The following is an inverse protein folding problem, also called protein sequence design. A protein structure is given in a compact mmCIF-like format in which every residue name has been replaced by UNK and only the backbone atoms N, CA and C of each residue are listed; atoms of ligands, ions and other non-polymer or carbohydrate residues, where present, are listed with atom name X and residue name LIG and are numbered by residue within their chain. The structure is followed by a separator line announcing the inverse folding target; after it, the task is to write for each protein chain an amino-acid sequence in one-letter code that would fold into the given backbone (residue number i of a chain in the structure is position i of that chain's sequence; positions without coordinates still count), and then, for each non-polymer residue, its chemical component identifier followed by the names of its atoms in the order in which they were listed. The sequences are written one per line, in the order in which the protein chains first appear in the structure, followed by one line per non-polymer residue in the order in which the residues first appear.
data_IF_963727709745
#
_entry.id   IF_963727709745
#
_cell.length_a   1.000
_cell.length_b   1.000
_cell.length_c   1.000
_cell.angle_alpha   90.00
_cell.angle_beta   90.00
_cell.angle_gamma   90.00
#
_symmetry.space_group_name_H-M   'P 1'
#
loop_
_entity.id
_entity.type
_entity.pdbx_description
1 polymer ?
#
# COMPACT_ATOMS: atom_id res chain seq x y z
N UNK A 1 21.99 7.51 17.51
CA UNK A 1 20.04 7.60 17.75
C UNK A 1 20.29 6.17 17.37
N UNK A 2 19.87 4.88 17.80
CA UNK A 2 20.04 3.31 17.46
C UNK A 2 18.39 3.73 16.36
N UNK A 3 18.85 2.98 15.23
CA UNK A 3 18.04 2.91 14.13
C UNK A 3 16.43 2.38 14.70
N UNK A 4 15.05 2.25 14.02
CA UNK A 4 14.33 1.32 14.60
C UNK A 4 14.71 0.00 14.18
N UNK A 5 14.91 -1.24 14.84
CA UNK A 5 14.76 -2.49 14.72
C UNK A 5 13.43 -2.92 14.36
N UNK A 6 13.52 -3.80 13.07
CA UNK A 6 12.44 -4.74 12.37
C UNK A 6 12.81 -5.99 12.81
N UNK A 7 11.73 -6.91 12.82
CA UNK A 7 11.21 -8.56 12.98
C UNK A 7 11.93 -8.70 11.97
N UNK A 8 12.95 -9.80 11.68
CA UNK A 8 13.73 -10.57 10.16
C UNK A 8 12.27 -12.22 10.41
N UNK A 9 11.55 -12.64 9.45
CA UNK A 9 11.41 -13.90 9.34
C UNK A 9 9.36 -13.61 9.06
N UNK A 10 9.28 -14.56 7.48
CA UNK A 10 7.99 -14.78 7.06
C UNK A 10 7.63 -16.29 7.76
N UNK A 11 6.92 -16.20 8.18
CA UNK A 11 6.12 -17.40 9.26
C UNK A 11 5.11 -18.22 8.84
N UNK A 12 5.15 -19.87 8.56
CA UNK A 12 3.66 -20.38 8.20
C UNK A 12 2.59 -20.46 8.91
N UNK A 13 1.61 -19.16 8.82
CA UNK A 13 0.50 -18.83 10.12
C UNK A 13 -0.24 -19.14 9.59
N UNK A 14 -0.94 -19.32 8.26
CA UNK A 14 -2.14 -19.91 7.61
C UNK A 14 -2.13 -20.72 6.12
N UNK A 15 -2.76 -21.57 5.68
CA UNK A 15 -2.80 -21.81 5.01
C UNK A 15 -3.04 -21.17 3.46
N UNK A 16 -4.25 -20.31 3.75
CA UNK A 16 -4.77 -19.30 2.46
C UNK A 16 -3.35 -18.44 2.47
N UNK A 17 -2.67 -17.89 1.31
CA UNK A 17 -1.58 -17.12 0.71
C UNK A 17 -1.46 -16.08 1.35
N UNK A 18 -2.87 -15.26 1.26
CA UNK A 18 -3.30 -13.89 1.45
C UNK A 18 -3.38 -13.69 2.87
N UNK A 19 -4.40 -14.60 3.62
CA UNK A 19 -4.42 -14.82 4.92
C UNK A 19 -3.19 -14.80 5.69
N UNK A 20 -2.07 -15.78 5.28
CA UNK A 20 -1.17 -16.14 5.57
C UNK A 20 0.38 -14.84 5.70
N UNK A 21 -0.03 -14.28 4.38
CA UNK A 21 1.12 -12.86 4.07
C UNK A 21 0.12 -11.83 5.20
N UNK A 22 -1.12 -11.24 5.27
CA UNK A 22 -1.48 -10.21 5.94
C UNK A 22 -0.82 -10.32 7.64
N UNK A 23 -1.02 -11.47 8.22
CA UNK A 23 -0.48 -12.07 9.59
C UNK A 23 0.68 -11.69 9.73
N UNK A 24 1.89 -11.91 8.66
CA UNK A 24 3.21 -12.09 8.85
C UNK A 24 3.40 -10.13 8.52
N UNK A 25 2.60 -9.36 8.04
CA UNK A 25 2.94 -8.12 7.09
C UNK A 25 2.44 -7.55 9.24
N UNK A 26 1.55 -7.74 9.11
CA UNK A 26 1.34 -7.19 11.04
C UNK A 26 1.98 -7.47 11.78
N UNK A 27 2.26 -8.55 12.14
CA UNK A 27 3.73 -9.09 12.74
C UNK A 27 4.97 -8.25 12.61
N UNK A 28 5.47 -8.10 11.14
CA UNK A 28 6.20 -7.43 11.04
C UNK A 28 6.67 -5.67 11.22
N UNK A 29 5.50 -5.08 11.47
CA UNK A 29 5.10 -3.89 11.80
C UNK A 29 5.26 -3.54 13.68
N UNK A 30 4.56 -4.62 14.02
CA UNK A 30 4.48 -4.77 15.65
C UNK A 30 5.98 -5.36 16.39
N UNK A 31 6.32 -6.65 16.07
CA UNK A 31 7.29 -6.82 16.52
C UNK A 31 7.29 -7.92 17.70
N UNK A 32 6.36 -7.81 18.00
CA UNK A 32 6.38 -8.40 19.23
C UNK A 32 6.24 -10.38 19.47
N UNK A 33 6.74 -10.70 19.75
CA UNK A 33 7.09 -12.42 19.23
C UNK A 33 5.59 -13.17 19.71
N UNK A 34 4.82 -12.11 21.01
CA UNK A 34 3.61 -13.36 21.45
C UNK A 34 2.51 -13.13 20.43
N UNK A 35 2.66 -12.44 19.58
CA UNK A 35 1.54 -12.10 18.18
C UNK A 35 1.56 -13.18 17.49
N UNK A 36 2.90 -13.76 16.97
CA UNK A 36 3.23 -15.07 16.28
C UNK A 36 2.19 -16.47 17.31
N UNK A 37 2.49 -16.66 18.75
CA UNK A 37 1.94 -17.83 18.97
C UNK A 37 0.40 -17.59 19.01
N UNK A 38 -0.18 -16.22 19.66
CA UNK A 38 -1.60 -16.02 19.28
C UNK A 38 -2.24 -16.16 17.74
N UNK A 39 -1.39 -16.00 16.68
CA UNK A 39 -2.10 -16.10 15.46
C UNK A 39 -2.16 -17.60 15.48
N UNK A 40 -0.96 -18.06 15.68
CA UNK A 40 -1.13 -19.39 15.30
C UNK A 40 -2.53 -20.17 16.64
N UNK A 41 -2.69 -19.34 17.12
CA UNK A 41 -3.68 -20.59 17.81
C UNK A 41 -5.08 -20.08 17.51
N UNK A 42 -5.06 -18.96 16.58
CA UNK A 42 -6.70 -18.78 16.10
C UNK A 42 -6.98 -19.23 14.83
N UNK A 43 -5.29 -19.27 13.80
CA UNK A 43 -5.38 -19.61 12.50
C UNK A 43 -6.12 -20.92 12.40
N UNK A 44 -5.76 -21.88 13.28
CA UNK A 44 -7.52 -23.19 12.91
C UNK A 44 -8.47 -23.01 12.73
N UNK A 45 -9.02 -21.81 13.39
CA UNK A 45 -10.42 -21.36 13.03
C UNK A 45 -11.13 -20.29 12.32
N UNK A 46 -10.39 -20.18 11.58
CA UNK A 46 -9.59 -19.19 10.41
C UNK A 46 -10.10 -19.72 9.26
N UNK A 47 -11.58 -20.03 8.43
CA UNK A 47 -11.66 -20.14 7.02
C UNK A 47 -12.58 -19.69 6.55
N UNK A 48 -12.92 -18.04 7.05
CA UNK A 48 -13.56 -17.43 5.99
C UNK A 48 -13.22 -15.88 6.36
N UNK A 49 -13.19 -14.63 5.89
CA UNK A 49 -13.43 -13.31 6.20
C UNK A 49 -14.20 -13.34 7.60
N UNK A 50 -15.44 -13.89 7.66
CA UNK A 50 -16.78 -13.79 8.84
C UNK A 50 -15.28 -14.50 10.10
N UNK A 51 -14.78 -15.37 10.17
CA UNK A 51 -13.77 -15.79 10.98
C UNK A 51 -12.92 -15.19 11.25
N UNK A 52 -12.02 -14.55 10.35
CA UNK A 52 -10.97 -13.83 10.08
C UNK A 52 -11.09 -12.79 11.49
N UNK A 53 -12.32 -11.95 10.71
CA UNK A 53 -13.09 -11.09 11.46
C UNK A 53 -13.23 -11.25 13.10
N UNK A 54 -14.13 -12.37 13.17
CA UNK A 54 -14.58 -12.62 14.69
C UNK A 54 -13.17 -12.50 15.50
N UNK A 55 -11.75 -13.73 15.17
CA UNK A 55 -10.70 -14.01 15.60
C UNK A 55 -9.73 -12.63 15.90
N UNK A 56 -9.65 -12.00 14.65
CA UNK A 56 -8.87 -10.71 14.82
C UNK A 56 -9.73 -9.44 16.09
N UNK A 57 -10.76 -9.55 16.17
CA UNK A 57 -11.47 -8.53 16.96
C UNK A 57 -11.65 -9.13 18.28
N UNK A 58 -11.32 -10.27 18.41
CA UNK A 58 -11.57 -11.29 19.90
C UNK A 58 -10.45 -11.37 20.47
N UNK A 59 -8.97 -11.10 19.34
CA UNK A 59 -7.40 -10.77 19.76
C UNK A 59 -7.38 -9.62 20.11
N UNK A 60 -8.14 -8.47 19.16
CA UNK A 60 -7.80 -7.14 19.49
C UNK A 60 -8.20 -6.57 21.14
N UNK A 61 -9.30 -7.12 21.71
CA UNK A 61 -10.01 -7.05 22.79
C UNK A 61 -9.38 -7.47 23.21
N UNK A 62 -8.46 -8.75 23.40
CA UNK A 62 -7.34 -9.51 24.58
C UNK A 62 -6.65 -8.64 24.80
N UNK A 63 -5.73 -8.67 23.85
CA UNK A 63 -4.46 -7.31 23.88
C UNK A 63 -4.48 -6.34 24.44
N UNK A 64 -5.76 -5.57 24.45
CA UNK A 64 -6.39 -4.04 25.09
C UNK A 64 -6.38 -4.31 26.64
N UNK A 65 -7.03 -5.24 26.55
CA UNK A 65 -7.32 -5.82 28.33
C UNK A 65 -5.78 -6.08 28.91
N UNK A 66 -4.99 -6.48 27.85
CA UNK A 66 -3.59 -6.93 28.77
C UNK A 66 -2.61 -5.31 28.84
N UNK A 67 -3.14 -4.76 27.85
CA UNK A 67 -2.38 -3.53 28.36
C UNK A 67 -1.59 -3.06 26.56
N UNK A 68 -1.59 -4.45 25.93
CA UNK A 68 -0.69 -3.85 24.78
C UNK A 68 -1.13 -3.31 23.79
N UNK A 69 -1.19 -2.23 23.63
CA UNK A 69 -2.09 -1.02 23.30
C UNK A 69 -1.49 -1.12 21.94
N UNK A 70 -0.48 -1.31 20.76
CA UNK A 70 0.37 -1.47 19.66
C UNK A 70 -0.39 -2.60 18.77
N UNK A 71 -0.42 -3.73 19.60
CA UNK A 71 -0.45 -4.89 19.17
C UNK A 71 -2.19 -5.22 19.36
N UNK A 72 -2.63 -4.83 19.90
CA UNK A 72 -4.11 -4.43 19.55
C UNK A 72 -4.53 -3.61 18.75
N UNK A 73 -3.82 -2.60 18.62
CA UNK A 73 -4.49 -1.42 17.39
C UNK A 73 -4.13 -2.29 16.08
N UNK A 74 -2.95 -3.10 16.04
CA UNK A 74 -2.84 -4.03 14.42
C UNK A 74 -3.64 -5.00 15.15
N UNK A 75 -3.92 -5.37 15.45
CA UNK A 75 -5.08 -6.68 15.45
C UNK A 75 -6.53 -5.79 15.28
N UNK A 76 -6.42 -4.85 15.57
CA UNK A 76 -8.06 -4.09 15.27
C UNK A 76 -7.70 -3.82 13.50
N UNK A 77 -7.01 -3.46 13.00
CA UNK A 77 -6.43 -2.96 11.48
C UNK A 77 -6.55 -4.70 10.69
N UNK A 78 -5.87 -5.52 11.42
CA UNK A 78 -6.43 -6.74 10.59
C UNK A 78 -7.32 -7.15 10.23
N UNK A 79 -8.44 -7.58 11.45
CA UNK A 79 -9.77 -7.26 11.78
C UNK A 79 -10.58 -6.85 10.56
N UNK A 80 -10.00 -5.24 10.59
CA UNK A 80 -10.71 -4.29 9.39
C UNK A 80 -10.46 -4.91 8.14
N UNK A 81 -9.39 -5.39 7.64
CA UNK A 81 -8.85 -5.39 6.29
C UNK A 81 -9.55 -6.08 5.80
N UNK A 82 -10.35 -6.92 5.73
CA UNK A 82 -11.09 -7.74 5.32
C UNK A 82 -12.88 -7.65 5.23
N UNK A 83 -13.00 -6.44 6.30
CA UNK A 83 -14.02 -6.26 6.48
C UNK A 83 -15.07 -5.55 4.96
N UNK A 84 -15.99 -5.78 4.62
CA UNK A 84 -17.14 -5.12 3.71
C UNK A 84 -16.85 -3.79 4.03
N UNK A 85 -17.03 -2.62 2.92
CA UNK A 85 -17.19 -1.53 2.83
C UNK A 85 -18.74 -0.69 4.13
N UNK A 86 -19.56 -1.98 3.92
CA UNK A 86 -20.54 -1.43 4.72
C UNK A 86 -20.61 -2.05 6.28
N UNK A 87 -19.62 -2.39 6.30
CA UNK A 87 -19.62 -3.80 7.75
C UNK A 87 -19.41 -2.74 8.95
N UNK A 88 -20.36 -3.31 10.05
CA UNK A 88 -21.17 -2.00 10.80
C UNK A 88 -19.75 -1.94 11.86
N UNK A 89 -18.81 -2.79 11.87
CA UNK A 89 -17.58 -2.49 13.06
C UNK A 89 -16.20 -1.91 12.64
N UNK A 90 -16.66 -2.04 10.84
CA UNK A 90 -15.26 -1.34 9.80
C UNK A 90 -14.85 0.17 10.64
N UNK A 91 -15.59 0.90 10.99
CA UNK A 91 -15.55 2.28 11.32
C UNK A 91 -15.19 2.21 13.09
N UNK A 92 -15.16 1.23 13.72
CA UNK A 92 -14.93 1.55 14.95
C UNK A 92 -13.19 0.70 15.06
N UNK A 93 -13.12 -0.66 14.26
CA UNK A 93 -12.21 -0.66 14.23
C UNK A 93 -10.69 0.08 13.52
N UNK A 94 -11.32 0.45 12.74
CA UNK A 94 -10.25 1.43 12.14
C UNK A 94 -9.69 2.90 13.19
N UNK A 95 -10.75 3.34 13.74
CA UNK A 95 -11.04 4.29 15.15
C UNK A 95 -10.10 3.65 16.25
N UNK A 96 -10.13 2.71 16.38
CA UNK A 96 -9.19 2.00 17.46
C UNK A 96 -7.97 1.65 16.87
N UNK A 97 -7.68 1.27 15.93
CA UNK A 97 -6.46 1.00 15.41
C UNK A 97 -5.77 2.65 15.61
N UNK A 98 -6.27 3.59 15.09
CA UNK A 98 -5.40 4.72 14.25
C UNK A 98 -5.19 5.34 15.97
N UNK A 99 -6.48 5.66 16.85
CA UNK A 99 -5.94 5.44 18.01
C UNK A 99 -5.36 5.55 18.95
N UNK A 100 -4.68 3.66 18.79
CA UNK A 100 -3.77 3.15 19.87
C UNK A 100 -2.36 3.55 18.65
N UNK A 101 -2.25 3.31 17.76
CA UNK A 101 -1.17 4.24 16.91
C UNK A 101 -0.52 5.43 17.47
N UNK A 102 -1.53 6.13 17.31
CA UNK A 102 -1.01 7.69 17.53
C UNK A 102 -1.09 7.93 19.48
N UNK A 103 -1.58 6.84 20.35
CA UNK A 103 -1.23 7.22 21.59
C UNK A 103 0.20 6.59 21.67
N UNK A 104 0.65 5.33 20.97
CA UNK A 104 2.13 4.87 21.27
C UNK A 104 3.17 5.48 20.50
N UNK A 105 3.17 6.40 19.22
CA UNK A 105 4.18 7.44 18.99
C UNK A 105 3.95 8.88 19.63
N UNK A 106 3.23 8.96 20.53
CA UNK A 106 2.65 10.23 21.03
C UNK A 106 2.09 11.36 20.29
N UNK A 107 1.81 10.90 18.77
CA UNK A 107 0.97 11.85 18.02
C UNK A 107 -0.10 12.44 18.21
N UNK A 108 0.28 13.95 18.28
CA UNK A 108 -0.70 14.92 18.52
C UNK A 108 -1.93 14.97 17.39
N UNK A 109 -3.18 15.29 17.83
CA UNK A 109 -4.05 15.07 16.38
C UNK A 109 -3.98 16.70 15.92
N UNK A 110 -3.42 17.28 16.38
CA UNK A 110 -2.62 18.84 15.45
C UNK A 110 -1.11 18.01 14.61
N UNK A 111 -0.80 17.52 15.08
CA UNK A 111 0.00 16.96 13.86
C UNK A 111 -0.23 16.13 12.48
N UNK A 112 -1.50 15.52 12.17
CA UNK A 112 -2.12 15.22 11.22
C UNK A 112 -2.58 16.50 10.15
N UNK A 113 -1.90 16.81 9.73
CA UNK A 113 -2.47 17.71 8.22
C UNK A 113 -3.20 17.47 8.04
N UNK A 114 -4.59 18.18 7.50
CA UNK A 114 -5.26 17.50 6.53
C UNK A 114 -5.02 19.18 5.18
N UNK A 115 -4.69 18.71 4.50
CA UNK A 115 -4.15 19.31 3.06
C UNK A 115 -5.40 19.62 2.48
N UNK A 116 -5.55 20.86 1.76
CA UNK A 116 -7.07 20.67 0.88
C UNK A 116 -7.12 20.23 -0.43
N UNK A 117 -7.76 19.59 -1.10
CA UNK A 117 -7.54 18.79 -2.08
C UNK A 117 -8.97 18.73 -2.97
N UNK A 118 -9.10 19.09 -4.08
CA UNK A 118 -9.81 18.65 -5.36
C UNK A 118 -9.99 18.25 -6.24
N UNK A 119 -10.75 17.29 -6.44
CA UNK A 119 -10.31 16.32 -7.53
C UNK A 119 -11.71 16.21 -8.50
N UNK A 120 -11.37 17.10 -9.27
CA UNK A 120 -12.81 17.49 -9.91
C UNK A 120 -13.91 18.16 -9.29
N UNK A 121 -14.98 17.44 -9.10
CA UNK A 121 -16.04 17.91 -8.38
C UNK A 121 -16.18 18.02 -6.55
N UNK A 122 -15.26 16.63 -6.25
CA UNK A 122 -15.26 16.03 -5.05
C UNK A 122 -14.24 17.15 -4.42
N UNK A 123 -14.53 18.15 -3.09
CA UNK A 123 -13.58 18.73 -2.32
C UNK A 123 -13.30 17.86 -1.44
N UNK A 124 -12.13 17.98 -0.45
CA UNK A 124 -11.72 16.86 0.19
C UNK A 124 -10.70 17.57 0.85
N UNK A 125 -9.65 16.42 1.81
CA UNK A 125 -8.26 16.72 2.02
C UNK A 125 -7.28 15.45 1.92
N UNK A 126 -6.18 15.78 1.86
CA UNK A 126 -5.36 14.08 2.13
C UNK A 126 -4.86 14.72 3.63
N UNK A 127 -4.73 13.73 4.49
CA UNK A 127 -4.06 13.39 5.46
C UNK A 127 -2.76 13.87 5.23
N UNK A 128 -1.94 14.07 6.15
CA UNK A 128 -0.20 13.86 6.26
C UNK A 128 -0.02 13.66 7.43
N UNK A 129 1.23 13.63 7.38
CA UNK A 129 2.76 13.65 9.01
C UNK A 129 3.90 14.44 8.20
N UNK A 130 4.09 15.24 9.00
CA UNK A 130 6.00 15.45 8.86
C UNK A 130 6.72 15.62 9.81
N UNK A 131 7.63 14.78 9.42
CA UNK A 131 8.52 14.28 10.50
C UNK A 131 10.09 14.95 9.99
N UNK A 132 11.02 15.82 10.88
CA UNK A 132 11.43 16.57 10.33
C UNK A 132 13.31 16.18 11.24
N UNK A 133 14.08 15.78 10.71
CA UNK A 133 15.34 15.23 11.47
C UNK A 133 16.21 16.71 11.85
N UNK A 134 16.79 16.51 13.17
CA UNK A 134 17.70 17.95 13.68
C UNK A 134 18.19 18.13 12.03
N UNK A 135 18.97 17.56 11.09
CA UNK A 135 19.77 17.87 10.10
C UNK A 135 19.23 17.45 9.03
N UNK A 136 18.72 17.84 8.32
CA UNK A 136 18.01 17.30 6.91
C UNK A 136 19.22 17.09 6.06
N UNK A 137 19.50 15.97 5.28
CA UNK A 137 20.01 15.54 3.93
C UNK A 137 18.76 15.99 2.56
N UNK A 138 18.02 16.08 2.78
CA UNK A 138 16.70 15.96 1.77
C UNK A 138 15.36 15.73 2.15
N UNK A 139 14.60 15.50 1.61
CA UNK A 139 13.00 15.52 2.03
C UNK A 139 12.24 14.09 1.22
N UNK A 140 11.82 13.54 1.62
CA UNK A 140 11.35 12.14 1.00
C UNK A 140 9.60 12.80 1.36
N UNK A 141 9.13 12.37 0.17
CA UNK A 141 7.27 12.17 0.18
C UNK A 141 7.03 10.89 -0.13
N UNK A 142 5.96 10.60 0.92
CA UNK A 142 5.88 8.81 1.31
C UNK A 142 4.47 8.78 0.82
N UNK A 143 4.03 7.54 -0.45
CA UNK A 143 2.46 7.39 0.13
C UNK A 143 2.36 5.75 -0.08
N UNK A 144 1.09 5.21 0.37
CA UNK A 144 0.66 3.67 0.62
C UNK A 144 0.39 3.12 -0.75
N UNK A 145 0.09 2.12 -0.69
CA UNK A 145 -0.61 1.05 -1.75
C UNK A 145 -1.97 1.40 -1.91
N UNK A 146 -2.72 0.17 -2.19
CA UNK A 146 -4.04 0.25 -2.55
C UNK A 146 -5.46 0.38 -1.41
N UNK A 147 -5.03 0.01 -0.01
CA UNK A 147 -6.01 -0.04 0.92
C UNK A 147 -5.10 0.05 2.13
N UNK A 148 -4.20 1.04 1.77
CA UNK A 148 -3.19 1.22 3.49
C UNK A 148 -3.75 2.65 4.07
N UNK A 149 -3.34 2.44 5.59
CA UNK A 149 -3.43 3.85 6.16
C UNK A 149 -1.82 4.34 6.52
N UNK A 150 -1.47 5.53 6.45
CA UNK A 150 -0.11 6.45 6.68
C UNK A 150 0.66 5.79 7.93
N UNK A 151 -0.74 5.43 8.96
CA UNK A 151 -0.36 5.27 10.32
C UNK A 151 0.21 3.96 10.38
N UNK A 152 -0.02 2.90 9.69
CA UNK A 152 0.87 1.44 9.29
C UNK A 152 1.90 1.46 8.99
N UNK A 153 2.23 2.36 8.73
CA UNK A 153 4.03 3.00 8.07
C UNK A 153 5.00 3.42 9.58
N UNK A 154 4.57 4.34 10.67
CA UNK A 154 4.66 4.90 11.22
C UNK A 154 6.48 4.62 11.49
N UNK A 155 6.77 3.32 11.89
CA UNK A 155 8.20 3.13 11.99
C UNK A 155 9.02 2.78 11.08
N UNK A 156 8.84 2.57 9.52
CA UNK A 156 9.13 3.13 8.41
C UNK A 156 9.48 4.61 8.15
N UNK A 157 8.63 5.79 8.94
CA UNK A 157 9.09 6.98 8.67
C UNK A 157 10.22 7.66 9.97
N UNK A 158 9.79 6.87 11.44
CA UNK A 158 11.01 7.15 11.98
C UNK A 158 12.23 6.98 11.52
N UNK A 159 12.44 5.44 10.93
CA UNK A 159 13.70 4.77 11.18
C UNK A 159 13.94 6.02 9.25
N UNK A 160 13.63 6.42 8.32
CA UNK A 160 13.98 7.37 7.27
C UNK A 160 14.71 9.09 7.95
N UNK A 161 13.64 8.88 9.21
CA UNK A 161 13.92 10.51 9.41
C UNK A 161 15.20 10.39 10.54
N UNK A 162 15.26 9.30 11.26
CA UNK A 162 16.64 8.97 12.18
C UNK A 162 17.64 8.88 11.21
N UNK A 163 17.46 8.35 10.03
CA UNK A 163 18.70 8.13 8.81
C UNK A 163 19.18 9.38 8.20
N UNK A 164 18.61 10.74 8.89
CA UNK A 164 18.75 11.87 8.16
C UNK A 164 17.56 12.57 7.02
N UNK A 165 16.74 12.14 6.99
CA UNK A 165 15.60 12.62 5.91
C UNK A 165 14.38 12.75 6.19
N UNK A 166 13.92 14.46 5.74
CA UNK A 166 12.82 14.86 6.70
C UNK A 166 11.86 13.77 5.52
N UNK A 167 10.72 13.30 6.17
CA UNK A 167 9.60 12.31 5.57
C UNK A 167 8.87 13.07 5.65
N UNK A 168 7.12 13.35 4.69
CA UNK A 168 6.17 14.11 4.18
C UNK A 168 5.56 12.71 4.05
N UNK A 169 4.52 12.01 4.94
CA UNK A 169 4.02 10.67 4.22
C UNK A 169 2.26 11.57 4.03
N UNK A 170 2.09 11.18 3.42
CA UNK A 170 0.45 11.65 2.97
C UNK A 170 -0.24 10.00 2.51
N UNK A 171 -1.99 10.30 2.76
CA UNK A 171 -2.71 9.56 1.89
C UNK A 171 -3.48 10.43 0.75
N UNK A 172 -3.27 9.86 -0.40
CA UNK A 172 -3.78 10.60 -1.65
C UNK A 172 -4.97 9.65 -1.57
N UNK A 173 -6.12 10.36 -2.85
CA UNK A 173 -7.18 9.67 -3.17
C UNK A 173 -7.35 8.34 -3.23
N UNK A 174 -8.10 7.35 -2.96
CA UNK A 174 -8.26 5.96 -2.88
C UNK A 174 -7.20 5.45 -1.49
N UNK A 175 -6.68 6.32 -0.23
CA UNK A 175 -6.10 5.80 0.17
C UNK A 175 -6.61 5.84 1.74
N UNK A 176 -6.63 5.34 2.41
CA UNK A 176 -7.00 5.63 4.29
C UNK A 176 -7.75 6.55 3.99
N UNK A 177 -7.60 7.57 5.39
CA UNK A 177 -8.34 8.99 5.43
C UNK A 177 -8.73 9.72 4.13
N UNK A 178 -8.07 10.06 3.04
CA UNK A 178 -8.59 10.13 1.57
C UNK A 178 -9.55 9.86 1.06
N UNK A 179 -10.07 8.87 1.57
CA UNK A 179 -11.20 8.14 1.05
C UNK A 179 -11.96 8.04 2.03
N UNK A 180 -11.88 7.42 3.47
CA UNK A 180 -12.63 6.61 4.22
C UNK A 180 -13.08 8.24 5.34
N UNK A 181 -12.89 9.50 4.89
CA UNK A 181 -13.27 10.69 5.66
C UNK A 181 -13.01 11.80 4.69
N UNK A 182 -12.63 11.77 3.86
CA UNK A 182 -12.89 12.91 2.80
C UNK A 182 -13.64 12.46 1.52
N UNK A 183 -14.03 11.31 1.12
CA UNK A 183 -14.83 11.00 0.24
C UNK A 183 -13.94 11.17 -1.05
N UNK A 184 -12.93 10.50 -1.10
CA UNK A 184 -11.63 10.87 -2.51
C UNK A 184 -11.28 9.79 -2.72
N UNK A 185 -12.27 9.24 -3.97
CA UNK A 185 -12.19 7.57 -4.88
C UNK A 185 -10.46 8.11 -5.63
N UNK A 186 -9.85 6.58 -5.67
CA UNK A 186 -8.73 6.90 -6.36
C UNK A 186 -8.19 7.24 -7.72
N UNK A 187 -7.33 7.94 -8.25
CA UNK A 187 -7.17 8.53 -9.24
C UNK A 187 -5.87 8.51 -9.63
N UNK A 188 -5.88 8.13 -11.44
CA UNK A 188 -4.62 7.77 -12.23
C UNK A 188 -3.50 9.27 -12.06
N UNK A 189 -4.14 10.39 -11.90
CA UNK A 189 -3.31 11.46 -12.11
C UNK A 189 -2.93 11.94 -10.82
N UNK A 190 -1.64 11.00 -10.25
CA UNK A 190 -1.04 10.91 -9.35
C UNK A 190 -0.48 12.14 -9.03
N UNK A 191 0.11 12.81 -10.35
CA UNK A 191 0.65 14.01 -9.77
C UNK A 191 -0.12 14.96 -9.11
N UNK A 192 -1.16 15.42 -9.25
CA UNK A 192 -2.20 16.67 -9.04
C UNK A 192 -1.97 16.31 -7.24
N UNK A 193 -2.02 15.45 -6.54
CA UNK A 193 -2.06 14.80 -5.05
C UNK A 193 -0.86 15.37 -4.31
N UNK A 194 0.46 15.07 -5.48
CA UNK A 194 1.88 14.73 -5.28
C UNK A 194 2.07 16.56 -5.25
N UNK A 195 1.09 17.14 -6.31
CA UNK A 195 1.39 18.29 -6.28
C UNK A 195 0.97 19.61 -5.30
N UNK A 196 -0.44 19.21 -5.10
CA UNK A 196 -1.31 19.78 -3.48
C UNK A 196 0.01 19.66 -2.33
N UNK A 197 0.33 18.18 -2.07
CA UNK A 197 0.66 18.27 -1.06
C UNK A 197 2.68 19.01 -1.01
N UNK A 198 3.24 19.21 -1.94
CA UNK A 198 4.36 19.98 -2.44
C UNK A 198 4.09 21.86 -1.63
N UNK A 199 3.06 21.95 -2.76
CA UNK A 199 2.62 23.51 -2.85
C UNK A 199 2.09 23.33 -1.08
N UNK A 200 1.91 22.48 -0.22
CA UNK A 200 1.41 23.00 0.59
C UNK A 200 2.43 22.78 2.18
N UNK A 201 3.19 22.07 1.52
CA UNK A 201 4.64 22.22 2.92
C UNK A 201 5.75 22.93 2.48
N UNK A 202 5.58 23.69 1.04
CA UNK A 202 6.18 24.49 0.22
C UNK A 202 8.10 24.04 0.05
N UNK A 203 7.59 22.51 0.01
CA UNK A 203 9.09 21.73 -0.52
C UNK A 203 9.29 21.61 -1.80
N UNK A 204 10.57 21.72 -2.46
CA UNK A 204 11.23 21.28 -3.50
C UNK A 204 12.31 20.61 -3.39
N UNK A 205 12.62 19.90 -4.58
CA UNK A 205 14.01 19.08 -5.06
C UNK A 205 13.28 17.90 -4.06
N UNK A 206 12.41 16.70 -4.37
CA UNK A 206 11.96 16.02 -3.34
C UNK A 206 12.17 14.37 -4.16
N UNK A 207 12.46 13.41 -3.51
CA UNK A 207 12.73 11.83 -3.46
C UNK A 207 11.08 11.21 -3.39
N UNK A 208 10.63 11.16 -4.06
CA UNK A 208 9.16 9.96 -4.31
C UNK A 208 9.83 8.88 -3.78
N UNK A 209 8.96 8.12 -2.68
CA UNK A 209 8.49 6.66 -2.46
C UNK A 209 7.17 6.43 -2.30
N UNK A 210 6.86 5.68 -3.12
CA UNK A 210 5.67 4.34 -3.24
C UNK A 210 5.46 3.17 -2.91
N UNK A 211 4.77 2.70 -1.95
CA UNK A 211 4.79 1.24 -1.27
C UNK A 211 3.15 0.69 -2.24
N UNK A 212 3.87 -0.60 -2.78
CA UNK A 212 2.66 -1.77 -3.08
C UNK A 212 2.03 -0.44 -4.53
N UNK A 213 1.05 -0.57 -4.08
CA UNK A 213 0.35 0.40 -5.80
C UNK A 213 1.40 1.53 -6.24
N UNK A 214 1.38 2.43 -4.61
CA UNK A 214 2.31 3.42 -4.78
C UNK A 214 3.31 3.07 -5.34
N UNK A 215 4.14 1.76 -5.68
CA UNK A 215 5.22 1.85 -6.52
C UNK A 215 5.17 2.09 -8.21
N UNK A 216 4.34 1.92 -8.51
CA UNK A 216 3.77 2.46 -10.34
C UNK A 216 3.02 3.86 -10.00
N UNK A 217 2.20 4.01 -9.13
CA UNK A 217 1.90 5.95 -8.94
C UNK A 217 3.35 7.23 -8.78
N UNK A 218 4.39 6.53 -8.31
CA UNK A 218 5.58 7.15 -8.51
C UNK A 218 5.83 7.78 -9.60
N UNK A 219 5.64 6.73 -10.75
CA UNK A 219 6.55 7.32 -12.05
C UNK A 219 5.18 8.43 -12.78
N UNK A 220 3.62 8.20 -12.77
CA UNK A 220 2.50 8.92 -13.07
C UNK A 220 2.70 10.05 -12.06
N UNK A 221 2.96 10.45 -11.29
CA UNK A 221 3.60 11.62 -10.09
C UNK A 221 5.17 12.43 -11.11
N UNK A 222 5.89 11.48 -10.78
CA UNK A 222 7.29 12.18 -11.69
C UNK A 222 7.11 12.72 -13.24
N UNK A 223 6.69 12.04 -14.04
CA UNK A 223 6.05 12.59 -15.06
C UNK A 223 6.17 13.69 -15.19
N UNK A 224 5.27 14.35 -14.27
CA UNK A 224 4.29 15.79 -14.67
C UNK A 224 4.46 16.75 -13.29
N UNK A 225 5.51 16.25 -12.40
CA UNK A 225 5.71 16.84 -10.90
C UNK A 225 7.27 17.44 -11.34
N UNK A 226 8.25 18.48 -11.69
CA UNK A 226 9.41 18.95 -11.88
C UNK A 226 10.07 19.05 -10.54
N UNK A 227 9.64 18.88 -9.85
CA UNK A 227 10.26 19.06 -7.98
C UNK A 227 10.38 17.55 -7.34
N UNK A 228 9.96 16.99 -8.53
CA UNK A 228 10.65 15.05 -8.12
C UNK A 228 12.10 15.09 -8.76
N UNK A 229 13.29 14.84 -7.98
CA UNK A 229 14.28 14.50 -8.46
C UNK A 229 14.80 13.36 -8.45
N UNK A 230 14.20 12.12 -7.95
CA UNK A 230 14.18 11.02 -7.52
C UNK A 230 13.28 10.04 -7.21
N UNK A 231 13.34 8.92 -7.76
CA UNK A 231 11.98 7.98 -7.67
C UNK A 231 12.08 6.44 -7.17
N UNK A 232 11.46 6.41 -5.98
CA UNK A 232 11.84 4.90 -5.17
C UNK A 232 9.96 4.10 -5.71
N UNK A 233 10.34 3.15 -6.16
CA UNK A 233 9.15 1.73 -6.14
C UNK A 233 9.21 1.17 -4.80
N UNK A 234 8.83 1.21 -4.11
CA UNK A 234 8.26 0.25 -2.95
C UNK A 234 7.44 -0.63 -2.80
N UNK A 235 6.92 -1.51 -3.50
CA UNK A 235 7.15 -2.76 -4.83
C UNK A 235 6.92 -2.01 -5.60
N UNK A 236 7.94 -2.07 -7.05
CA UNK A 236 7.28 -1.92 -8.20
C UNK A 236 5.82 -2.69 -8.59
N UNK A 237 4.92 -1.96 -9.42
CA UNK A 237 4.27 -2.40 -10.70
C UNK A 237 4.08 -1.50 -11.45
N UNK A 238 3.79 -2.31 -12.83
CA UNK A 238 3.67 -1.78 -13.99
C UNK A 238 2.63 -1.63 -14.57
N UNK A 239 1.36 -2.48 -14.43
CA UNK A 239 0.30 -3.11 -14.80
C UNK A 239 -0.73 -3.38 -13.52
N UNK A 240 -1.57 -2.91 -13.40
CA UNK A 240 -2.58 -2.71 -11.75
C UNK A 240 -3.63 -3.95 -12.60
N UNK A 241 -4.26 -3.88 -14.15
CA UNK A 241 -5.06 -4.91 -14.39
C UNK A 241 -4.57 -6.17 -14.25
N UNK A 242 -3.39 -6.22 -14.83
CA UNK A 242 -3.07 -7.44 -14.95
C UNK A 242 -2.49 -7.84 -13.88
N UNK A 243 -1.85 -7.70 -12.20
CA UNK A 243 -1.74 -7.95 -11.34
C UNK A 243 -3.12 -8.30 -10.78
N UNK A 244 -4.22 -7.76 -11.18
CA UNK A 244 -5.25 -8.24 -10.84
C UNK A 244 -6.13 -9.64 -11.47
N UNK A 245 -6.09 -9.90 -12.62
CA UNK A 245 -6.17 -10.84 -13.41
C UNK A 245 -5.04 -11.48 -13.51
N UNK A 246 -3.88 -11.78 -12.08
CA UNK A 246 -2.62 -13.00 -12.50
C UNK A 246 -3.01 -14.29 -12.53
N UNK A 247 -4.39 -14.54 -11.35
CA UNK A 247 -4.60 -15.98 -10.79
C UNK A 247 -6.14 -16.24 -12.17
N UNK A 248 -6.30 -15.42 -13.08
CA UNK A 248 -7.21 -15.49 -13.81
C UNK A 248 -6.82 -16.43 -14.89
N UNK A 249 -7.31 -17.29 -15.44
CA UNK A 249 -7.30 -18.30 -16.60
C UNK A 249 -6.77 -17.59 -17.59
N UNK A 250 -6.40 -17.82 -18.50
CA UNK A 250 -5.16 -16.82 -19.62
C UNK A 250 -6.71 -16.98 -20.93
N UNK A 251 -7.43 -17.79 -21.16
CA UNK A 251 -8.25 -17.67 -22.35
C UNK A 251 -9.77 -16.88 -21.51
N UNK A 252 -9.97 -16.92 -20.07
CA UNK A 252 -10.96 -15.94 -19.68
C UNK A 252 -10.38 -14.34 -19.68
N UNK A 253 -9.06 -14.27 -19.21
CA UNK A 253 -8.31 -13.19 -19.24
C UNK A 253 -8.80 -12.46 -20.65
N UNK A 254 -8.18 -13.01 -21.05
CA UNK A 254 -8.28 -12.60 -23.12
C UNK A 254 -9.75 -12.64 -23.37
N UNK A 255 -10.72 -12.98 -22.79
CA UNK A 255 -12.28 -12.79 -23.21
C UNK A 255 -12.33 -11.32 -22.37
N UNK A 256 -12.50 -11.33 -20.75
CA UNK A 256 -12.68 -10.13 -20.00
C UNK A 256 -11.95 -8.96 -21.06
N UNK A 257 -10.58 -9.17 -22.00
CA UNK A 257 -10.22 -7.64 -22.43
C UNK A 257 -10.61 -7.45 -22.99
N UNK A 258 -10.70 -8.12 -23.87
CA UNK A 258 -12.15 -8.32 -25.83
C UNK A 258 -13.00 -7.57 -25.07
N UNK A 259 -13.78 -7.91 -24.14
CA UNK A 259 -15.41 -7.40 -23.52
C UNK A 259 -15.36 -5.69 -23.20
N UNK A 260 -14.10 -5.83 -22.30
CA UNK A 260 -13.98 -4.61 -21.70
C UNK A 260 -13.23 -3.39 -22.82
N UNK A 261 -12.65 -4.15 -24.20
CA UNK A 261 -12.52 -3.14 -25.43
C UNK A 261 -13.79 -2.85 -25.55
N UNK A 262 -14.80 -3.63 -26.05
CA UNK A 262 -15.91 -3.45 -26.68
C UNK A 262 -17.10 -3.16 -25.75
N UNK A 263 -16.92 -2.69 -24.49
CA UNK A 263 -17.64 -1.59 -23.80
C UNK A 263 -18.95 -2.93 -23.60
N UNK A 264 -18.60 -3.91 -23.45
CA UNK A 264 -20.16 -4.86 -22.73
C UNK A 264 -20.41 -5.17 -21.66
N UNK A 265 -20.57 -3.29 -20.86
CA UNK A 265 -20.46 -3.94 -19.62
C UNK A 265 -21.46 -5.24 -18.89
N UNK A 266 -22.64 -5.29 -19.39
CA UNK A 266 -23.39 -6.47 -19.16
C UNK A 266 -22.65 -8.09 -19.24
N UNK A 267 -21.82 -8.41 -20.04
CA UNK A 267 -20.96 -9.03 -19.91
C UNK A 267 -20.38 -9.39 -18.87
N UNK A 268 -19.09 -8.22 -19.14
CA UNK A 268 -18.32 -8.39 -17.42
C UNK A 268 -19.12 -8.56 -16.45
N UNK A 269 -20.26 -7.95 -16.22
CA UNK A 269 -20.25 -8.11 -14.85
C UNK A 269 -21.43 -9.38 -14.31
N UNK A 270 -22.01 -10.08 -15.73
CA UNK A 270 -22.00 -11.00 -15.42
C UNK A 270 -21.02 -12.50 -15.60
N UNK A 271 -20.09 -12.14 -15.82
CA UNK A 271 -18.85 -13.10 -15.54
C UNK A 271 -18.54 -12.84 -14.76
N UNK A 272 -17.79 -11.58 -14.05
CA UNK A 272 -17.68 -11.30 -12.48
C UNK A 272 -18.62 -12.05 -11.57
N UNK A 273 -19.34 -11.86 -11.18
CA UNK A 273 -21.04 -11.95 -10.31
C UNK A 273 -20.70 -13.39 -10.32
N UNK A 274 -20.36 -14.46 -11.38
CA UNK A 274 -20.07 -15.64 -11.89
C UNK A 274 -19.03 -16.45 -11.03
N UNK A 275 -17.81 -15.71 -11.19
CA UNK A 275 -16.70 -16.24 -10.31
C UNK A 275 -16.48 -15.96 -9.10
N UNK A 276 -17.07 -14.42 -8.86
CA UNK A 276 -17.44 -13.71 -7.02
C UNK A 276 -18.06 -15.08 -6.23
N UNK A 277 -19.14 -15.34 -7.12
CA UNK A 277 -20.12 -16.69 -5.95
C UNK A 277 -19.37 -18.02 -5.88
N UNK A 278 -18.00 -17.86 -6.59
CA UNK A 278 -17.50 -19.34 -6.14
C UNK A 278 -16.27 -18.99 -5.74
N UNK A 279 -15.53 -17.44 -5.32
CA UNK A 279 -14.15 -17.64 -4.69
C UNK A 279 -14.57 -16.30 -3.60
N UNK A 280 -14.48 -16.36 -2.34
CA UNK A 280 -14.59 -15.32 -1.49
C UNK A 280 -13.90 -14.02 -1.76
N UNK A 281 -12.71 -14.69 -1.78
CA UNK A 281 -10.97 -13.89 -2.11
C UNK A 281 -11.81 -12.89 -3.51
N UNK A 282 -11.87 -13.27 -4.40
CA UNK A 282 -12.37 -12.34 -5.65
C UNK A 282 -13.65 -11.90 -5.34
N UNK A 283 -14.99 -12.07 -4.50
CA UNK A 283 -15.84 -11.22 -4.17
C UNK A 283 -15.08 -10.07 -3.22
N UNK A 284 -14.76 -10.26 -2.27
CA UNK A 284 -14.13 -9.15 -1.27
C UNK A 284 -12.94 -8.32 -2.49
N UNK A 285 -12.36 -9.12 -3.33
CA UNK A 285 -11.51 -8.00 -4.18
C UNK A 285 -12.03 -7.08 -5.12
N UNK A 286 -12.75 -7.72 -5.24
CA UNK A 286 -13.82 -6.73 -6.76
C UNK A 286 -14.84 -5.58 -5.71
N UNK A 287 -15.05 -6.23 -5.02
CA UNK A 287 -15.87 -4.76 -3.58
C UNK A 287 -14.96 -3.57 -3.33
N UNK A 288 -13.81 -3.83 -2.56
CA UNK A 288 -12.99 -3.03 -2.77
C UNK A 288 -12.35 -2.51 -3.07
N UNK A 289 -11.95 -3.08 -4.56
CA UNK A 289 -12.29 -2.47 -5.88
C UNK A 289 -13.20 -1.65 -6.26
N UNK A 290 -14.37 -1.66 -5.79
CA UNK A 290 -15.30 -0.75 -6.59
C UNK A 290 -15.14 0.11 -5.50
N UNK A 291 -15.13 0.34 -4.31
CA UNK A 291 -14.92 0.80 -2.87
C UNK A 291 -14.14 2.13 -3.16
N UNK A 292 -13.08 1.14 -3.50
CA UNK A 292 -11.43 1.92 -3.37
C UNK A 292 -11.41 3.08 -4.37
N UNK A 293 -12.24 2.80 -5.90
CA UNK A 293 -12.19 3.45 -7.05
C UNK A 293 -13.42 4.17 -7.08
N UNK A 294 -14.18 4.39 -6.41
CA UNK A 294 -15.61 5.10 -6.87
C UNK A 294 -16.14 4.61 -7.54
N UNK A 295 -16.50 3.17 -8.22
CA UNK A 295 -16.42 2.56 -9.27
C UNK A 295 -18.14 1.86 -8.58
N UNK A 296 -19.31 2.20 -9.34
CA UNK A 296 -21.17 1.15 -9.28
C UNK A 296 -20.83 -0.22 -9.58
N UNK A 297 -19.68 -0.39 -10.01
CA UNK A 297 -19.58 -2.21 -11.31
C UNK A 297 -18.85 -2.67 -10.89
N UNK A 298 -18.54 -4.12 -11.59
CA UNK A 298 -17.22 -4.38 -12.09
C UNK A 298 -16.34 -3.81 -12.79
N UNK A 299 -17.81 -4.09 -13.95
CA UNK A 299 -17.20 -3.08 -15.70
C UNK A 299 -16.46 -2.19 -15.08
N UNK A 300 -17.16 -1.20 -14.51
CA UNK A 300 -16.41 0.40 -14.18
C UNK A 300 -15.17 0.45 -13.57
N UNK A 301 -15.27 -0.68 -12.14
CA UNK A 301 -13.96 -1.07 -11.82
C UNK A 301 -12.70 -2.03 -12.87
N UNK A 302 -13.17 -2.89 -13.55
CA UNK A 302 -11.85 -2.87 -14.16
C UNK A 302 -11.14 -1.76 -15.40
N UNK A 303 -12.41 -0.96 -15.49
CA UNK A 303 -12.19 0.02 -16.65
C UNK A 303 -11.49 1.33 -15.82
N UNK A 304 -11.38 1.26 -14.92
CA UNK A 304 -10.41 2.15 -14.30
C UNK A 304 -9.31 1.40 -13.51
N UNK A 305 -9.46 0.31 -13.54
CA UNK A 305 -7.76 -0.52 -12.93
C UNK A 305 -7.14 -0.53 -14.26
N UNK A 306 -8.07 -0.23 -15.45
CA UNK A 306 -6.48 -0.15 -17.10
C UNK A 306 -6.10 1.31 -16.88
N UNK A 307 -6.31 2.40 -16.05
CA UNK A 307 -5.72 3.33 -16.40
C UNK A 307 -4.56 3.19 -15.60
N UNK A 308 -4.25 2.77 -14.27
CA UNK A 308 -3.13 2.43 -13.18
C UNK A 308 -2.14 1.41 -13.77
N UNK A 309 -1.34 2.01 -14.99
CA UNK A 309 0.27 1.43 -15.56
C UNK A 309 0.69 2.56 -15.97
N UNK A 310 1.68 2.35 -16.05
CA UNK A 310 3.33 3.22 -16.19
C UNK A 310 3.49 2.87 -17.43
N UNK A 311 2.82 2.36 -18.40
CA UNK A 311 3.61 2.40 -19.52
C UNK A 311 3.27 3.42 -20.60
N UNK A 312 2.46 4.64 -20.08
CA UNK A 312 2.27 5.57 -21.05
C UNK A 312 3.18 7.08 -20.31
N UNK A 313 3.81 6.45 -19.54
CA UNK A 313 4.47 7.70 -18.44
C UNK A 313 6.03 7.70 -18.43
N UNK A 314 6.72 6.19 -18.52
CA UNK A 314 7.68 5.62 -18.17
C UNK A 314 8.48 6.50 -18.97
N UNK A 315 8.88 6.29 -20.13
CA UNK A 315 9.41 7.47 -21.25
C UNK A 315 9.68 9.17 -20.91
N UNK A 316 8.72 9.52 -19.74
CA UNK A 316 8.82 10.49 -19.61
C UNK A 316 9.86 11.09 -18.75
N UNK A 317 10.35 9.88 -17.46
CA UNK A 317 10.65 9.72 -16.53
C UNK A 317 12.39 10.05 -16.97
N UNK A 318 12.29 11.06 -16.14
CA UNK A 318 14.39 11.56 -16.14
C UNK A 318 15.20 11.76 -14.78
N UNK A 319 14.29 11.33 -14.05
CA UNK A 319 14.88 11.18 -12.56
C UNK A 319 15.81 9.89 -12.62
N UNK A 320 16.60 9.61 -11.19
CA UNK A 320 17.17 8.30 -10.59
C UNK A 320 16.24 7.68 -10.11
N UNK A 321 16.26 6.56 -10.55
CA UNK A 321 14.80 5.39 -10.03
C UNK A 321 15.69 4.09 -9.16
N UNK A 322 15.17 3.96 -8.69
CA UNK A 322 15.27 2.70 -7.82
C UNK A 322 13.99 1.87 -7.42
N UNK A 323 13.99 0.44 -7.83
CA UNK A 323 12.72 -0.02 -8.21
C UNK A 323 13.40 -1.45 -7.38
N UNK A 324 12.36 -1.97 -6.27
CA UNK A 324 12.44 -2.96 -5.66
C UNK A 324 11.16 -3.83 -5.56
N UNK A 325 11.34 -4.94 -5.78
CA UNK A 325 10.54 -5.79 -5.98
C UNK A 325 10.96 -7.49 -5.00
N UNK A 326 10.30 -8.81 -4.66
CA UNK A 326 10.03 -9.49 -4.26
C UNK A 326 10.23 -10.58 -5.08
N UNK A 327 10.94 -11.72 -4.92
CA UNK A 327 11.34 -12.77 -5.51
C UNK A 327 10.39 -13.72 -5.52
N UNK A 328 9.40 -13.82 -4.40
CA UNK A 328 8.27 -14.79 -4.86
C UNK A 328 6.91 -14.01 -4.17
N UNK A 329 6.90 -12.28 -4.47
CA UNK A 329 5.51 -11.84 -4.47
C UNK A 329 4.82 -12.28 -5.37
N UNK A 330 3.66 -12.54 -4.30
CA UNK A 330 2.19 -12.97 -4.55
C UNK A 330 1.22 -12.39 -5.44
N UNK A 331 1.62 -11.11 -5.20
CA UNK A 331 0.85 -9.62 -5.94
C UNK A 331 1.17 -9.43 -6.98
N UNK A 332 2.49 -8.91 -7.54
CA UNK A 332 3.15 -8.78 -8.48
C UNK A 332 4.52 -9.63 -8.93
N UNK A 333 3.82 -10.04 -10.55
CA UNK A 333 4.97 -10.61 -10.92
C UNK A 333 6.18 -10.40 -10.84
N UNK A 334 7.53 -11.18 -11.15
CA UNK A 334 8.85 -10.15 -11.03
C UNK A 334 8.80 -9.65 -12.33
N UNK A 335 8.66 -10.19 -13.63
CA UNK A 335 8.80 -9.86 -15.01
C UNK A 335 8.22 -8.57 -15.36
N UNK A 336 7.28 -7.93 -14.19
CA UNK A 336 6.60 -6.29 -14.33
C UNK A 336 7.97 -5.30 -13.69
N UNK A 337 8.68 -6.41 -13.07
CA UNK A 337 10.30 -5.41 -12.57
C UNK A 337 11.37 -4.95 -13.69
N UNK A 338 11.00 -6.21 -14.69
CA UNK A 338 12.47 -6.35 -15.52
C UNK A 338 11.51 -5.41 -17.28
N UNK A 339 10.10 -5.49 -17.12
CA UNK A 339 9.33 -4.26 -17.95
C UNK A 339 9.33 -3.39 -17.41
N UNK A 340 9.51 -2.71 -16.64
CA UNK A 340 9.48 -1.46 -15.84
C UNK A 340 10.85 -0.84 -16.52
N UNK A 341 12.41 -1.59 -16.13
CA UNK A 341 13.48 -1.33 -16.55
C UNK A 341 13.78 -1.38 -17.70
N UNK A 342 13.13 -2.13 -19.06
CA UNK A 342 12.79 -1.05 -20.11
C UNK A 342 12.20 -0.08 -20.71
N UNK A 343 11.36 -0.10 -20.02
CA UNK A 343 10.73 1.46 -20.54
C UNK A 343 11.11 2.43 -20.09
N UNK A 344 11.99 2.61 -18.74
CA UNK A 344 12.70 4.25 -18.61
C UNK A 344 13.56 3.93 -19.32
N UNK A 345 13.38 4.62 -20.44
CA UNK A 345 14.80 4.31 -21.62
C UNK A 345 15.00 5.97 -21.20
N UNK A 346 14.62 7.02 -20.82
CA UNK A 346 15.32 8.14 -20.46
C UNK A 346 15.45 8.94 -19.17
N UNK A 347 15.55 7.81 -18.25
CA UNK A 347 15.81 7.73 -16.68
C UNK A 347 17.12 7.89 -16.65
N UNK A 348 17.87 9.02 -15.56
CA UNK A 348 19.25 9.24 -15.47
C UNK A 348 20.12 8.23 -15.11
N UNK A 349 19.15 7.40 -14.33
CA UNK A 349 20.29 6.18 -13.40
C UNK A 349 18.57 5.38 -13.42
N UNK A 350 19.64 4.13 -13.46
CA UNK A 350 18.03 3.02 -12.91
C UNK A 350 19.16 2.07 -12.14
N UNK A 351 18.72 1.74 -10.80
CA UNK A 351 19.01 0.72 -9.79
C UNK A 351 17.74 -0.47 -9.41
N UNK A 352 18.15 -1.17 -9.75
CA UNK A 352 16.66 -2.02 -9.45
C UNK A 352 17.22 -3.42 -8.48
N UNK A 353 16.68 -4.03 -7.30
CA UNK A 353 16.83 -4.67 -6.54
C UNK A 353 16.03 -6.01 -6.08
N UNK A 354 16.28 -7.11 -6.13
CA UNK A 354 15.10 -8.33 -6.36
C UNK A 354 15.53 -9.16 -4.78
N UNK A 355 14.40 -8.69 -3.85
CA UNK A 355 14.98 -9.35 -2.58
C UNK A 355 14.48 -11.26 -2.97
N UNK A 356 15.14 -12.29 -1.57
CA UNK A 356 15.11 -12.72 -2.22
C UNK A 356 14.87 -14.01 -0.98
N UNK A 357 14.49 -15.13 -0.69
CA UNK A 357 14.12 -15.61 0.32
C UNK A 357 15.01 -16.28 1.46
N UNK A 358 16.33 -16.28 1.14
CA UNK A 358 17.44 -16.10 1.98
C UNK A 358 17.81 -15.23 2.79
N UNK A 359 17.00 -14.12 2.41
CA UNK A 359 16.91 -12.80 2.93
C UNK A 359 16.18 -12.37 4.07
N UNK A 360 15.07 -13.32 3.63
CA UNK A 360 13.52 -13.05 4.66
C UNK A 360 12.43 -12.32 3.79
N UNK A 361 13.23 -11.43 2.03
CA UNK A 361 12.36 -10.28 1.82
C UNK A 361 11.75 -10.53 0.67
N UNK A 362 11.69 -12.15 0.19
CA UNK A 362 11.09 -12.45 -0.90
C UNK A 362 9.31 -12.06 -1.36
N UNK A 363 9.15 -11.59 -0.02
CA UNK A 363 7.35 -11.27 -0.14
C UNK A 363 6.90 -9.91 -0.63
N UNK A 364 6.04 -9.60 -0.96
CA UNK A 364 5.75 -8.30 -1.55
C UNK A 364 5.73 -7.07 -0.38
N UNK A 365 6.36 -6.19 -0.94
CA UNK A 365 6.89 -4.82 0.01
C UNK A 365 7.77 -5.37 0.64
N UNK A 366 8.43 -6.72 0.79
CA UNK A 366 9.43 -7.43 1.48
C UNK A 366 9.28 -7.50 2.89
N UNK A 367 7.96 -8.17 3.41
CA UNK A 367 7.16 -8.43 4.32
C UNK A 367 8.12 -9.55 4.76
N UNK A 368 8.45 -9.81 6.51
CA UNK A 368 9.43 -10.75 6.26
C UNK A 368 10.76 -9.95 6.84
N UNK A 369 11.22 -8.62 6.10
CA UNK A 369 12.54 -7.80 6.60
C UNK A 369 11.92 -6.44 5.81
N UNK A 370 11.62 -5.63 6.35
CA UNK A 370 11.32 -4.03 5.88
C UNK A 370 12.45 -3.43 6.80
N UNK A 371 13.20 -3.94 7.32
CA UNK A 371 14.24 -3.41 7.74
C UNK A 371 15.58 -3.42 6.70
N UNK A 372 15.84 -4.56 6.38
CA UNK A 372 16.79 -4.68 5.27
C UNK A 372 16.03 -3.56 3.53
N UNK A 373 15.11 -3.87 3.40
CA UNK A 373 14.11 -2.97 2.49
C UNK A 373 14.69 -1.38 2.86
N UNK A 374 14.19 -0.94 3.96
CA UNK A 374 14.74 1.01 4.25
C UNK A 374 15.92 1.11 3.88
N UNK A 375 16.73 -0.20 4.45
CA UNK A 375 18.50 0.40 4.97
C UNK A 375 18.70 0.43 3.38
N UNK A 376 18.51 -0.74 2.41
CA UNK A 376 18.43 -0.41 1.01
C UNK A 376 18.84 1.23 0.36
N UNK A 377 17.27 1.61 0.23
CA UNK A 377 16.57 2.54 0.33
C UNK A 377 17.85 3.69 0.60
N UNK A 378 17.93 3.63 2.22
CA UNK A 378 18.95 4.73 2.99
C UNK A 378 20.26 4.50 2.26
N UNK A 379 20.84 3.69 1.92
CA UNK A 379 22.06 3.33 1.08
C UNK A 379 22.21 3.99 -0.13
N UNK A 380 21.21 3.83 -1.13
CA UNK A 380 21.18 4.43 -2.14
C UNK A 380 21.12 5.38 -2.10
N UNK A 381 19.80 6.53 -1.32
CA UNK A 381 19.77 7.81 -1.61
C UNK A 381 21.21 8.56 -0.83
N UNK A 382 21.73 7.81 0.41
CA UNK A 382 23.42 8.32 0.71
C UNK A 382 24.20 8.34 0.02
N UNK A 383 24.37 7.27 -1.17
CA UNK A 383 25.18 6.96 -2.60
C UNK A 383 25.04 7.57 -3.74
N UNK A 384 23.99 8.68 -3.96
CA UNK A 384 23.55 9.94 -4.60
C UNK A 384 24.44 10.94 -4.08
#
# INVERSE_FOLDING_TARGET
MTLTTFPVGFYPLHQDISMNFQMNRWFSWVGEAGMLDEMRSVAPRIASYSDWKREFLALAESASRQGHVLRSGYYFRAAEFFMRADDIDRKSAREKFLSAVRAVYGLDQNERHAIPYTDGQIAGFLPAYRFTPAQSKGTIVFFGGFDSYIEELMQAFFYLRDAGYEVIAFEGPGQGGALNEAGLPMTAEWHKPVKAVLDYFQVNHVTLIGLSMGGGLVFRAAAFEPRVDRVIAYDIFTDFLDVNLRQVNPLQRRLLTVMLNLRAAAVVNAMVARVAKKSPVAEWGIEEGMHVTGTSSPYEFFRKAKQFHTADVSTLIKQDVLLLAGSEDHYVPTEQLYQQIKMLTNARSISARLFTKSESAENHCQAGNYGLALRTIVNWLDGM
#
